data_IF_848186314074
#
_entry.id   IF_848186314074
#
_cell.length_a   1.000
_cell.length_b   1.000
_cell.length_c   1.000
_cell.angle_alpha   90.00
_cell.angle_beta   90.00
_cell.angle_gamma   90.00
#
_symmetry.space_group_name_H-M   'P 1'
#
loop_
_entity.id
_entity.type
_entity.pdbx_description
1 polymer ?
#
# COMPACT_ATOMS: atom_id res chain seq x y z
N UNK A 1 10.48 -15.16 -20.26
CA UNK A 1 9.84 -15.27 -19.33
C UNK A 1 9.26 -13.90 -19.28
N UNK A 2 7.85 -13.02 -19.20
CA UNK A 2 7.44 -11.76 -19.33
C UNK A 2 7.86 -11.50 -17.23
N UNK A 3 8.02 -10.74 -16.93
CA UNK A 3 8.25 -10.01 -16.07
C UNK A 3 6.70 -8.85 -15.75
N UNK A 4 5.72 -9.01 -15.09
CA UNK A 4 4.85 -8.15 -15.06
C UNK A 4 4.97 -6.81 -14.83
N UNK A 5 4.74 -6.08 -15.67
CA UNK A 5 5.12 -4.48 -15.51
C UNK A 5 4.04 -3.71 -14.65
N UNK A 6 4.54 -3.65 -13.57
CA UNK A 6 3.52 -2.90 -12.43
C UNK A 6 2.91 -1.62 -13.64
N UNK A 7 1.95 -1.33 -13.84
CA UNK A 7 0.87 -1.31 -14.34
C UNK A 7 1.16 0.74 -13.60
N UNK A 8 1.93 1.98 -14.33
CA UNK A 8 1.85 2.84 -14.00
C UNK A 8 0.63 3.62 -14.14
N UNK A 9 0.14 3.59 -13.23
CA UNK A 9 -1.60 4.32 -12.91
C UNK A 9 -0.71 5.48 -12.01
N UNK A 10 -1.25 6.39 -12.96
CA UNK A 10 -1.06 7.83 -12.64
C UNK A 10 -1.84 8.47 -11.09
N UNK A 11 -1.07 8.35 -9.17
CA UNK A 11 -1.40 8.33 -8.16
C UNK A 11 -2.71 9.66 -8.32
N UNK A 12 -3.94 8.84 -8.34
CA UNK A 12 -5.48 9.67 -7.98
C UNK A 12 -5.51 10.83 -7.19
N UNK A 13 -4.78 10.00 -5.44
CA UNK A 13 -5.33 10.91 -4.26
C UNK A 13 -3.55 10.33 -3.61
N UNK A 14 -3.63 11.30 -2.50
CA UNK A 14 -2.83 11.11 -1.46
C UNK A 14 -2.49 9.81 -1.15
N UNK A 15 -3.28 8.69 -0.96
CA UNK A 15 -3.71 7.53 -0.37
C UNK A 15 -3.00 6.44 -1.66
N UNK A 16 -3.13 7.07 -2.86
CA UNK A 16 -2.75 6.42 -3.95
C UNK A 16 -1.27 6.28 -4.19
N UNK A 17 -0.83 7.59 -4.05
CA UNK A 17 0.85 7.95 -3.63
C UNK A 17 1.40 7.59 -2.26
N UNK A 18 0.73 7.62 -1.48
CA UNK A 18 1.91 6.48 -0.63
C UNK A 18 1.96 5.24 -0.41
N UNK A 19 0.87 4.35 -0.93
CA UNK A 19 0.79 3.02 -1.82
C UNK A 19 1.89 2.79 -2.83
N UNK A 20 1.95 3.74 -3.96
CA UNK A 20 3.47 3.93 -4.56
C UNK A 20 4.78 3.94 -3.94
N UNK A 21 4.39 4.82 -3.57
CA UNK A 21 5.79 5.06 -2.11
C UNK A 21 6.06 4.03 -0.98
N UNK A 22 5.42 3.25 -0.79
CA UNK A 22 5.50 1.69 -0.26
C UNK A 22 6.11 0.64 -1.05
N UNK A 23 5.75 0.68 -2.45
CA UNK A 23 5.86 -0.51 -3.02
C UNK A 23 7.43 0.42 -3.65
N UNK A 24 7.72 1.41 -3.73
CA UNK A 24 9.07 1.59 -4.13
C UNK A 24 10.16 1.29 -3.02
N UNK A 25 9.54 1.79 -2.13
CA UNK A 25 10.76 1.87 -0.91
C UNK A 25 10.59 0.17 -0.40
N UNK A 26 9.63 -0.55 -0.43
CA UNK A 26 10.10 -2.26 -0.15
C UNK A 26 10.76 -2.92 -1.84
N UNK A 27 10.55 -2.32 -2.68
CA UNK A 27 10.95 -3.01 -3.94
C UNK A 27 10.81 -4.15 -4.62
N UNK A 28 11.46 -5.28 -5.01
CA UNK A 28 10.45 -6.54 -5.69
C UNK A 28 10.37 -7.29 -4.79
N UNK A 29 10.96 -7.29 -3.54
CA UNK A 29 11.83 -8.18 -2.39
C UNK A 29 10.56 -8.37 -1.44
N UNK A 30 9.84 -7.45 -1.22
CA UNK A 30 8.87 -7.03 -0.43
C UNK A 30 9.51 -7.25 1.02
N UNK A 31 8.52 -7.25 1.95
CA UNK A 31 9.06 -7.39 3.57
C UNK A 31 10.01 -8.55 3.46
N UNK A 32 10.64 -9.19 2.86
CA UNK A 32 11.40 -10.21 2.63
C UNK A 32 13.00 -10.13 2.97
N UNK A 33 13.31 -8.66 2.25
CA UNK A 33 14.23 -8.60 2.44
C UNK A 33 15.21 -7.62 3.72
N UNK A 34 16.20 -8.50 4.45
CA UNK A 34 16.58 -7.46 5.43
C UNK A 34 17.01 -6.48 5.11
N UNK A 35 17.12 -5.53 3.99
CA UNK A 35 17.89 -4.13 3.55
C UNK A 35 16.38 -3.55 2.96
N UNK A 36 15.24 -3.46 3.64
CA UNK A 36 14.29 -2.03 3.36
C UNK A 36 14.66 -0.78 4.66
N UNK A 37 14.57 0.00 4.28
CA UNK A 37 14.89 0.89 5.04
C UNK A 37 13.63 1.04 6.09
N UNK A 38 13.21 0.76 6.90
CA UNK A 38 12.14 0.99 8.16
C UNK A 38 11.77 2.35 8.83
N UNK A 39 12.81 3.17 9.02
CA UNK A 39 12.75 4.65 9.29
C UNK A 39 12.02 5.60 7.73
N UNK A 40 12.21 5.00 6.61
CA UNK A 40 11.87 5.73 5.81
C UNK A 40 10.32 5.10 5.39
N UNK A 41 10.14 4.15 5.67
CA UNK A 41 8.83 3.50 5.63
C UNK A 41 7.84 4.11 6.45
N UNK A 42 8.21 4.04 7.25
CA UNK A 42 7.81 4.50 8.60
C UNK A 42 7.32 5.74 8.99
N UNK A 43 8.14 6.89 8.12
CA UNK A 43 7.87 8.36 7.87
C UNK A 43 7.39 8.51 6.84
N UNK A 44 7.20 7.56 5.88
CA UNK A 44 5.74 7.59 4.73
C UNK A 44 4.68 7.17 5.44
N UNK A 45 4.43 6.54 6.39
CA UNK A 45 3.31 6.24 6.95
C UNK A 45 2.68 6.97 8.02
N UNK A 46 3.47 8.10 8.45
CA UNK A 46 3.01 8.96 9.44
C UNK A 46 2.84 10.54 8.83
N UNK A 47 3.70 10.69 7.55
CA UNK A 47 3.22 11.98 7.06
C UNK A 47 2.11 11.83 6.22
N UNK A 48 1.75 10.80 5.96
CA UNK A 48 0.40 10.44 5.53
C UNK A 48 -1.16 11.23 6.09
N UNK A 49 -1.61 12.09 6.04
CA UNK A 49 -2.92 12.73 6.18
C UNK A 49 -4.17 11.65 5.59
N UNK A 50 -4.41 11.37 7.01
CA UNK A 50 -5.90 10.29 6.64
C UNK A 50 -7.01 10.66 6.17
N UNK A 51 -7.46 10.09 4.89
CA UNK A 51 -8.79 10.91 4.14
C UNK A 51 -9.53 9.81 3.61
N UNK A 52 -10.62 9.36 4.47
CA UNK A 52 -11.66 8.33 4.26
C UNK A 52 -11.90 8.53 2.74
N UNK A 53 -12.50 9.43 1.88
CA UNK A 53 -12.75 9.19 0.30
C UNK A 53 -11.37 8.54 -0.14
N UNK A 54 -10.53 8.57 0.45
CA UNK A 54 -9.12 7.57 -0.16
C UNK A 54 -9.25 6.71 -0.78
N UNK A 55 -9.72 5.98 0.94
CA UNK A 55 -9.53 4.38 1.23
C UNK A 55 -10.67 4.01 1.39
N UNK A 56 -11.45 4.48 1.29
CA UNK A 56 -12.89 4.15 1.91
C UNK A 56 -13.77 2.97 1.10
N UNK A 57 -12.90 2.88 -0.18
CA UNK A 57 -12.84 1.47 -1.49
C UNK A 57 -12.67 0.29 -0.37
N UNK A 58 -11.56 0.38 0.13
CA UNK A 58 -11.29 -0.95 1.02
C UNK A 58 -12.20 -1.26 2.08
N UNK A 59 -12.75 -0.37 2.65
CA UNK A 59 -13.08 -0.33 4.04
C UNK A 59 -14.69 -1.51 4.09
N UNK A 60 -13.98 -2.73 3.17
CA UNK A 60 -15.33 -3.36 3.36
C UNK A 60 -15.27 -4.17 4.81
N UNK A 61 -16.59 -3.65 5.52
CA UNK A 61 -17.18 -4.67 6.32
C UNK A 61 -17.95 -5.45 6.68
N UNK A 62 -17.87 -6.61 7.56
CA UNK A 62 -18.64 -7.91 7.45
C UNK A 62 -19.03 -7.75 8.59
N UNK A 63 -20.27 -7.94 8.57
CA UNK A 63 -20.72 -7.83 10.82
C UNK A 63 -20.53 -8.80 10.82
N UNK A 64 -20.66 -10.41 10.17
CA UNK A 64 -20.18 -11.49 10.88
C UNK A 64 -18.64 -11.48 11.42
N UNK A 65 -17.52 -11.09 11.42
CA UNK A 65 -16.61 -10.68 11.91
C UNK A 65 -16.15 -9.16 12.58
N UNK A 66 -15.26 -9.53 13.57
CA UNK A 66 -15.00 -8.59 13.93
C UNK A 66 -14.01 -7.26 13.76
N UNK A 67 -13.43 -7.84 12.83
CA UNK A 67 -12.63 -7.25 11.71
C UNK A 67 -12.58 -7.81 10.49
N UNK A 68 -11.96 -6.89 9.15
CA UNK A 68 -11.70 -7.44 7.88
C UNK A 68 -10.59 -7.14 7.86
N UNK A 69 -9.72 -8.09 7.18
CA UNK A 69 -8.18 -7.84 6.68
C UNK A 69 -8.40 -7.58 4.60
N UNK A 70 -8.29 -6.28 4.37
CA UNK A 70 -8.70 -5.90 3.16
C UNK A 70 -7.48 -5.35 2.36
N UNK A 71 -7.74 -6.52 1.41
CA UNK A 71 -5.92 -6.20 0.37
C UNK A 71 -6.67 -4.63 -0.55
N UNK A 72 -4.71 -4.17 -0.45
CA UNK A 72 -5.05 -2.69 -0.93
C UNK A 72 -4.06 -2.39 -2.14
N UNK A 73 -3.17 -3.02 -2.33
CA UNK A 73 -2.49 -3.56 -3.23
C UNK A 73 -1.99 -5.26 -3.68
N UNK A 74 -1.67 -5.37 -4.49
CA UNK A 74 -1.32 -6.78 -5.24
C UNK A 74 -0.36 -7.36 -3.86
N UNK A 75 -1.39 -8.53 -3.65
CA UNK A 75 -1.14 -9.38 -2.62
C UNK A 75 0.40 -10.64 -2.82
N UNK A 76 0.60 -11.05 -1.94
CA UNK A 76 1.99 -11.70 -1.62
C UNK A 76 1.46 -13.18 -1.27
#
# INVERSE_FOLDING_TARGET
MPSTRLSTKPAENNFEQLVMSLIDTLGSSGLISDDFDLEKLTTLLQEYESNEPEWGHYALADQSNRYTRNLVDEGN
#
